data_IF_376431005798
#
_entry.id   IF_376431005798
#
_cell.length_a   1.000
_cell.length_b   1.000
_cell.length_c   1.000
_cell.angle_alpha   90.00
_cell.angle_beta   90.00
_cell.angle_gamma   90.00
#
_symmetry.space_group_name_H-M   'P 1'
#
loop_
_entity.id
_entity.type
_entity.pdbx_description
1 polymer ?
#
# COMPACT_ATOMS: atom_id res chain seq x y z
N UNK A 1 -2.33 -6.61 9.49
CA UNK A 1 -1.92 -7.95 9.04
C UNK A 1 -1.30 -8.18 9.18
N UNK A 2 -0.29 -8.14 8.24
CA UNK A 2 1.60 -8.51 8.21
C UNK A 2 2.21 -8.46 9.75
N UNK A 3 1.79 -7.16 10.56
CA UNK A 3 2.18 -7.41 11.79
C UNK A 3 1.53 -8.64 12.70
N UNK A 4 0.54 -8.84 12.69
CA UNK A 4 -0.19 -10.34 13.13
C UNK A 4 0.27 -11.83 12.43
N UNK A 5 0.53 -11.38 11.72
CA UNK A 5 0.69 -12.82 10.40
C UNK A 5 1.88 -13.64 11.37
N UNK A 6 1.35 -14.83 11.90
CA UNK A 6 2.08 -15.43 13.25
C UNK A 6 3.37 -16.11 12.12
N UNK A 7 3.19 -16.51 10.78
CA UNK A 7 4.48 -16.76 9.72
C UNK A 7 5.59 -16.02 10.30
N UNK A 8 5.96 -14.68 9.96
CA UNK A 8 6.34 -13.29 9.77
C UNK A 8 6.55 -12.84 11.18
N UNK A 9 5.39 -12.88 12.12
CA UNK A 9 5.50 -11.96 13.28
C UNK A 9 6.80 -12.23 14.38
N UNK A 10 7.50 -13.66 14.31
CA UNK A 10 8.65 -13.80 15.07
C UNK A 10 9.88 -13.51 14.53
N UNK A 11 9.69 -13.82 13.00
CA UNK A 11 11.20 -12.86 12.68
C UNK A 11 11.36 -11.47 12.24
N UNK A 12 9.69 -10.79 12.20
CA UNK A 12 9.74 -9.70 12.42
C UNK A 12 10.34 -9.17 13.82
N UNK A 13 9.99 -9.58 14.91
CA UNK A 13 9.92 -9.69 16.51
C UNK A 13 11.48 -9.64 16.72
N UNK A 14 12.06 -10.41 16.54
CA UNK A 14 13.91 -10.70 16.38
C UNK A 14 14.42 -9.64 15.62
N UNK A 15 14.40 -9.36 14.39
CA UNK A 15 14.89 -7.61 13.71
C UNK A 15 14.48 -6.51 14.26
N UNK A 16 13.48 -6.29 15.38
CA UNK A 16 13.09 -5.20 16.35
C UNK A 16 13.87 -5.64 17.62
N UNK A 17 14.29 -6.43 17.42
CA UNK A 17 15.33 -6.66 19.06
C UNK A 17 16.52 -6.25 18.67
N UNK A 18 16.83 -6.32 17.33
CA UNK A 18 17.83 -6.26 16.43
C UNK A 18 18.36 -5.03 16.65
N UNK A 19 17.44 -4.31 15.74
CA UNK A 19 17.55 -3.01 15.56
C UNK A 19 17.53 -2.22 17.25
N UNK A 20 16.48 -2.72 18.08
CA UNK A 20 16.49 -1.43 19.48
C UNK A 20 18.02 -2.10 20.09
N UNK A 21 18.58 -3.35 20.09
CA UNK A 21 20.08 -3.58 20.70
C UNK A 21 20.91 -2.38 20.10
N UNK A 22 21.39 -2.20 18.31
CA UNK A 22 22.33 -1.95 17.86
C UNK A 22 21.70 -0.09 17.80
N UNK A 23 20.71 0.51 17.92
CA UNK A 23 20.34 1.79 18.41
C UNK A 23 20.39 2.31 19.98
N UNK A 24 20.36 1.39 20.59
CA UNK A 24 20.73 1.95 22.13
C UNK A 24 22.60 1.48 22.49
N UNK A 25 23.11 1.05 22.08
CA UNK A 25 24.59 1.17 22.13
C UNK A 25 25.23 2.11 20.60
N UNK A 26 25.63 2.92 21.84
CA UNK A 26 26.72 4.31 21.30
C UNK A 26 27.35 3.67 20.54
N UNK A 27 28.28 2.99 21.13
CA UNK A 27 29.37 2.15 20.56
C UNK A 27 28.72 1.50 18.52
N UNK A 28 28.12 0.39 19.22
CA UNK A 28 27.40 -0.12 17.31
C UNK A 28 27.04 0.65 16.52
N UNK A 29 26.36 1.88 17.05
CA UNK A 29 25.75 2.88 15.98
C UNK A 29 27.12 3.33 15.49
N UNK A 30 27.99 3.88 16.19
CA UNK A 30 29.28 4.60 16.02
C UNK A 30 29.94 3.60 14.80
N UNK A 31 30.13 2.47 15.35
CA UNK A 31 31.22 1.41 14.66
C UNK A 31 29.79 1.67 12.88
N UNK A 32 28.84 1.40 12.78
CA UNK A 32 28.29 1.24 11.65
C UNK A 32 28.23 2.12 10.91
N UNK A 33 28.07 3.57 11.30
CA UNK A 33 28.23 4.97 10.33
C UNK A 33 29.98 4.83 10.36
N UNK A 34 30.78 4.67 10.64
CA UNK A 34 31.95 4.34 10.43
C UNK A 34 32.09 3.40 9.01
N UNK A 35 31.17 2.27 9.03
CA UNK A 35 31.41 1.53 7.98
C UNK A 35 30.49 1.95 6.58
N UNK A 36 29.35 2.09 7.07
CA UNK A 36 28.10 2.52 5.73
C UNK A 36 27.59 3.83 5.59
N UNK A 37 27.89 4.79 6.59
CA UNK A 37 27.30 6.15 7.01
C UNK A 37 25.76 6.07 7.13
N UNK A 38 25.18 4.77 7.56
CA UNK A 38 23.73 4.55 7.85
C UNK A 38 23.74 4.30 9.10
N UNK A 39 22.09 4.72 9.29
CA UNK A 39 21.90 4.20 10.50
C UNK A 39 20.65 3.43 10.53
N UNK A 40 20.22 2.18 11.21
CA UNK A 40 19.03 1.59 11.27
C UNK A 40 17.77 2.23 11.32
N UNK A 41 16.68 2.04 10.81
CA UNK A 41 15.38 2.87 11.03
C UNK A 41 14.22 1.90 12.18
N UNK A 42 14.25 2.84 13.11
CA UNK A 42 13.24 2.38 14.00
C UNK A 42 11.68 1.63 13.71
N UNK A 43 11.37 0.79 13.68
CA UNK A 43 9.86 0.21 13.55
C UNK A 43 8.81 0.82 14.16
N UNK A 44 7.86 1.42 13.52
CA UNK A 44 6.35 1.69 13.87
C UNK A 44 5.45 0.95 13.85
N UNK A 45 5.21 -0.23 14.46
CA UNK A 45 4.27 -1.39 14.31
C UNK A 45 3.02 -0.99 13.76
N UNK A 46 2.83 0.01 14.14
CA UNK A 46 1.08 0.77 13.67
C UNK A 46 1.29 1.31 12.47
N UNK A 47 2.44 1.71 11.57
CA UNK A 47 2.79 1.58 10.71
C UNK A 47 3.67 1.27 9.66
N UNK A 48 2.79 0.31 8.81
CA UNK A 48 3.58 -0.56 8.41
C UNK A 48 4.58 -0.33 7.19
N UNK A 49 4.91 1.20 6.71
CA UNK A 49 5.45 1.73 5.90
C UNK A 49 6.65 1.60 6.25
N UNK A 50 6.67 1.99 7.26
CA UNK A 50 7.48 2.06 8.25
C UNK A 50 8.50 0.85 8.54
N UNK A 51 7.90 -0.31 8.77
CA UNK A 51 8.34 -1.66 8.77
C UNK A 51 9.08 -2.08 7.71
N UNK A 52 7.90 -2.01 6.33
CA UNK A 52 9.01 -2.10 5.19
C UNK A 52 10.49 -1.65 5.24
N UNK A 53 10.37 0.06 5.69
CA UNK A 53 11.68 0.78 5.63
C UNK A 53 12.80 0.45 6.60
N UNK A 54 12.25 -0.32 7.52
CA UNK A 54 13.20 -0.72 8.10
C UNK A 54 13.37 -2.17 8.10
N UNK A 55 12.90 -2.84 7.07
CA UNK A 55 13.75 -4.46 6.74
C UNK A 55 14.32 -3.76 5.19
N UNK A 56 14.04 -2.91 4.42
CA UNK A 56 14.72 -2.61 3.54
C UNK A 56 16.25 -1.94 3.83
N UNK A 57 16.16 -1.03 5.40
CA UNK A 57 17.42 -0.48 5.67
C UNK A 57 18.32 -1.59 5.98
N UNK A 58 17.76 -2.58 6.74
CA UNK A 58 18.80 -3.57 7.64
C UNK A 58 19.10 -4.43 6.54
N UNK A 59 18.50 -4.71 5.14
CA UNK A 59 18.75 -5.63 3.99
C UNK A 59 20.36 -4.99 3.22
N UNK A 60 19.63 -3.13 3.15
CA UNK A 60 21.00 -2.36 2.70
C UNK A 60 22.59 -2.56 3.62
N UNK A 61 22.58 -2.65 4.90
CA UNK A 61 23.77 -2.78 5.90
C UNK A 61 24.15 -4.01 6.10
N UNK A 62 23.68 -5.11 5.89
CA UNK A 62 23.94 -6.23 6.44
C UNK A 62 24.92 -6.31 6.53
N UNK A 63 25.86 -6.52 6.00
CA UNK A 63 27.15 -6.84 5.83
C UNK A 63 27.99 -6.06 7.05
N UNK A 64 27.65 -4.73 6.94
CA UNK A 64 28.24 -4.01 7.90
C UNK A 64 27.49 -4.53 9.44
N UNK A 65 26.32 -4.50 9.18
CA UNK A 65 25.58 -5.22 10.52
C UNK A 65 26.18 -6.11 11.02
N UNK A 66 26.50 -7.50 10.18
CA UNK A 66 27.21 -8.33 10.55
C UNK A 66 28.42 -8.64 11.17
N UNK A 67 29.58 -7.48 10.40
CA UNK A 67 30.77 -7.45 11.31
C UNK A 67 30.97 -6.50 12.29
N UNK A 68 29.53 -5.77 12.82
CA UNK A 68 29.56 -4.89 13.50
C UNK A 68 29.16 -5.91 14.79
N UNK A 69 28.33 -6.84 14.45
CA UNK A 69 27.49 -7.57 15.62
C UNK A 69 29.09 -8.67 16.11
N UNK A 70 29.52 -9.45 14.90
CA UNK A 70 30.21 -10.32 15.17
C UNK A 70 31.63 -9.34 16.19
N UNK A 71 32.11 -8.59 15.80
CA UNK A 71 32.76 -7.63 16.92
C UNK A 71 32.27 -7.00 18.47
N UNK A 72 31.02 -7.53 18.41
CA UNK A 72 30.33 -7.24 19.80
C UNK A 72 30.01 -8.44 20.52
N UNK A 73 30.07 -9.78 20.27
CA UNK A 73 29.68 -10.96 20.42
C UNK A 73 27.93 -11.27 20.25
N UNK A 74 27.16 -10.54 18.91
CA UNK A 74 26.23 -10.51 19.34
C UNK A 74 25.60 -11.72 18.35
N UNK A 75 24.63 -12.08 18.92
CA UNK A 75 23.77 -13.34 17.60
C UNK A 75 23.23 -12.19 16.37
N UNK A 76 23.62 -12.28 15.37
CA UNK A 76 22.69 -11.35 14.28
C UNK A 76 21.91 -12.55 13.80
N UNK A 77 21.39 -12.40 11.93
CA UNK A 77 20.05 -13.13 11.60
C UNK A 77 20.98 -13.98 10.72
N UNK A 78 20.43 -15.40 10.79
CA UNK A 78 21.08 -16.55 10.08
C UNK A 78 20.66 -16.40 8.20
N UNK A 79 21.44 -17.02 7.75
CA UNK A 79 21.59 -16.34 6.35
C UNK A 79 19.96 -16.98 5.78
N UNK A 80 19.47 -17.93 6.53
CA UNK A 80 17.73 -17.94 6.05
C UNK A 80 17.00 -17.17 6.78
N UNK A 81 17.06 -16.53 7.36
CA UNK A 81 16.43 -15.42 7.82
C UNK A 81 16.69 -14.33 7.38
N UNK A 82 17.68 -13.75 6.78
CA UNK A 82 18.17 -12.71 5.80
C UNK A 82 17.21 -13.09 4.38
N UNK A 83 17.48 -14.66 3.46
CA UNK A 83 16.85 -14.82 2.73
C UNK A 83 14.66 -14.55 2.37
N UNK A 84 14.64 -15.21 4.05
CA UNK A 84 13.13 -14.61 4.13
C UNK A 84 12.72 -13.06 4.53
N UNK A 85 13.27 -12.66 5.05
CA UNK A 85 13.36 -11.15 4.96
C UNK A 85 13.26 -10.36 3.94
N UNK A 86 14.42 -11.23 2.82
CA UNK A 86 14.18 -10.39 1.35
C UNK A 86 12.88 -10.62 0.44
N UNK A 87 12.64 -11.76 0.72
CA UNK A 87 11.49 -12.79 0.24
C UNK A 87 10.17 -11.00 0.69
N UNK A 88 10.23 -11.57 2.08
CA UNK A 88 8.64 -10.36 2.37
C UNK A 88 9.68 -9.12 1.92
N UNK A 89 9.70 -8.46 2.05
CA UNK A 89 10.66 -6.86 1.42
C UNK A 89 10.16 -7.15 -0.03
N UNK A 90 10.15 -7.81 -0.90
CA UNK A 90 9.86 -7.81 -2.14
C UNK A 90 8.60 -8.02 -2.58
N UNK A 91 7.82 -8.89 -1.18
CA UNK A 91 6.39 -8.69 -1.09
C UNK A 91 5.81 -7.42 -1.08
N UNK A 92 6.37 -6.69 -0.46
CA UNK A 92 5.71 -5.18 0.23
C UNK A 92 6.29 -4.55 -0.56
N UNK A 93 7.48 -4.23 -1.56
CA UNK A 93 7.66 -3.73 -2.30
C UNK A 93 6.83 -2.74 -2.96
N UNK A 94 5.74 -3.52 -4.10
CA UNK A 94 5.51 -2.65 -4.74
C UNK A 94 4.14 -1.82 -3.97
N UNK A 95 3.83 -2.78 -3.13
CA UNK A 95 2.80 -1.77 -1.77
C UNK A 95 3.66 -0.62 -1.39
N UNK A 96 4.99 -0.30 -0.83
CA UNK A 96 6.08 1.14 -0.63
C UNK A 96 5.80 1.87 -1.78
N UNK A 97 5.54 1.22 -3.35
CA UNK A 97 6.11 2.31 -4.36
C UNK A 97 4.66 2.91 -4.93
N UNK A 98 3.66 2.01 -5.19
CA UNK A 98 2.32 2.84 -5.02
C UNK A 98 1.47 3.59 -4.21
N UNK A 99 1.95 3.29 -2.77
CA UNK A 99 1.55 4.45 -1.71
C UNK A 99 2.44 5.52 -2.06
N UNK A 100 3.85 5.30 -1.91
CA UNK A 100 4.91 6.91 -2.02
C UNK A 100 4.23 7.40 -3.21
N UNK A 101 3.65 6.74 -4.63
CA UNK A 101 3.57 7.27 -5.46
C UNK A 101 1.50 8.18 -5.27
N UNK A 102 1.25 7.88 -4.72
CA UNK A 102 -0.07 8.00 -4.73
C UNK A 102 -0.51 9.05 -3.59
N UNK A 103 0.58 9.04 -2.71
CA UNK A 103 1.11 9.92 -1.28
C UNK A 103 1.24 11.75 -2.24
N UNK A 104 2.33 11.46 -3.02
CA UNK A 104 2.31 13.12 -3.96
C UNK A 104 1.41 13.90 -4.13
N UNK A 105 2.00 14.90 -3.72
CA UNK A 105 0.79 16.57 -4.40
C UNK A 105 0.63 16.51 -5.18
N UNK A 106 1.34 16.02 -6.51
CA UNK A 106 1.00 16.39 -7.67
C UNK A 106 0.42 14.63 -8.56
N UNK A 107 -0.47 14.00 -8.10
CA UNK A 107 -0.78 12.98 -8.48
C UNK A 107 -2.32 12.68 -8.61
N UNK A 108 -2.79 12.36 -9.81
CA UNK A 108 -4.10 12.27 -10.25
C UNK A 108 -4.53 11.10 -10.18
N UNK A 109 -6.06 10.59 -9.70
CA UNK A 109 -7.11 9.69 -9.13
C UNK A 109 -6.53 8.62 -10.26
N UNK A 110 -6.24 9.46 -11.57
CA UNK A 110 -5.92 8.16 -12.60
C UNK A 110 -5.00 6.96 -12.56
N UNK A 111 -4.32 7.04 -11.54
CA UNK A 111 -3.26 6.05 -11.55
C UNK A 111 -3.52 5.58 -10.31
N UNK A 112 -4.99 5.49 -9.71
CA UNK A 112 -5.05 5.00 -8.59
C UNK A 112 -5.76 3.39 -9.19
N UNK A 113 -6.34 3.04 -10.00
CA UNK A 113 -6.65 1.91 -10.86
C UNK A 113 -5.65 1.27 -11.11
N UNK A 114 -4.72 1.54 -12.02
CA UNK A 114 -3.62 0.95 -12.41
C UNK A 114 -2.85 0.67 -11.39
N UNK A 115 -2.85 1.07 -10.12
CA UNK A 115 -1.52 0.64 -8.80
C UNK A 115 -2.22 -0.51 -8.04
N UNK A 116 -3.81 -0.57 -8.52
CA UNK A 116 -4.71 -1.53 -7.82
C UNK A 116 -4.16 -2.62 -8.64
N UNK A 117 -4.45 -2.42 -9.85
CA UNK A 117 -4.59 -3.95 -10.85
C UNK A 117 -2.99 -4.17 -10.62
N UNK A 118 -2.04 -3.78 -11.03
CA UNK A 118 -0.59 -3.81 -10.50
C UNK A 118 -0.28 -4.69 -9.19
N UNK A 119 -0.98 -4.33 -8.61
CA UNK A 119 -0.11 -4.93 -7.60
C UNK A 119 -1.47 -6.07 -6.67
N UNK A 120 -2.37 -6.30 -7.60
CA UNK A 120 -3.79 -7.71 -7.76
C UNK A 120 -2.71 -9.03 -8.50
N UNK A 121 -2.00 -8.43 -10.05
CA UNK A 121 -1.10 -9.21 -10.66
C UNK A 121 0.15 -9.56 -9.72
N UNK A 122 1.13 -8.78 -8.77
CA UNK A 122 2.02 -8.90 -8.22
C UNK A 122 1.67 -10.26 -7.16
N UNK A 123 0.20 -9.94 -6.45
CA UNK A 123 -0.31 -10.62 -5.63
C UNK A 123 -0.48 -12.05 -6.13
N UNK A 124 -0.95 -12.28 -6.99
CA UNK A 124 -0.98 -13.19 -7.89
C UNK A 124 -0.28 -14.38 -8.06
N UNK A 125 1.08 -13.34 -8.57
CA UNK A 125 2.56 -13.95 -9.31
C UNK A 125 3.54 -14.12 -8.31
N UNK A 126 2.64 -13.79 -6.88
CA UNK A 126 4.09 -14.12 -5.91
C UNK A 126 4.43 -15.35 -5.75
N UNK A 127 3.19 -15.91 -5.51
CA UNK A 127 3.68 -17.86 -5.07
C UNK A 127 4.44 -18.46 -6.32
N UNK A 128 4.31 -18.15 -7.05
CA UNK A 128 4.79 -18.66 -8.51
C UNK A 128 6.19 -18.08 -8.59
N UNK A 129 6.57 -17.42 -8.21
CA UNK A 129 7.95 -16.19 -7.98
C UNK A 129 8.94 -17.34 -7.19
N UNK A 130 8.28 -17.18 -5.84
CA UNK A 130 9.16 -17.90 -4.95
C UNK A 130 9.39 -19.22 -4.59
N UNK A 131 8.46 -19.67 -5.62
CA UNK A 131 8.01 -21.42 -5.96
C UNK A 131 7.73 -21.60 -4.55
N UNK A 132 8.37 -23.14 -3.93
CA UNK A 132 8.38 -24.01 -3.07
C UNK A 132 9.10 -23.29 -1.91
N UNK A 133 9.95 -22.45 -1.93
CA UNK A 133 10.45 -21.70 -0.84
C UNK A 133 9.39 -20.60 -0.61
N UNK A 134 9.53 -20.72 1.14
CA UNK A 134 8.46 -20.02 1.97
C UNK A 134 6.72 -20.00 1.82
N UNK A 135 6.16 -21.11 1.72
CA UNK A 135 4.72 -21.76 1.61
C UNK A 135 4.09 -20.58 1.83
N UNK A 136 4.34 -20.21 3.34
CA UNK A 136 4.00 -19.20 4.69
C UNK A 136 3.66 -17.80 3.65
N UNK A 137 4.64 -17.45 3.41
CA UNK A 137 4.87 -15.88 2.53
C UNK A 137 3.90 -15.80 1.26
N UNK A 138 3.73 -16.91 0.62
CA UNK A 138 2.44 -17.58 -0.91
C UNK A 138 1.34 -17.39 0.27
N UNK A 139 1.08 -17.91 1.12
CA UNK A 139 -0.17 -17.82 2.03
C UNK A 139 -0.72 -16.83 2.33
N UNK A 140 0.30 -15.74 2.84
CA UNK A 140 0.10 -14.32 3.17
C UNK A 140 0.06 -13.51 1.99
N UNK A 141 0.80 -13.76 0.85
CA UNK A 141 -0.10 -12.86 -0.26
C UNK A 141 -1.06 -12.90 -0.72
N UNK A 142 -1.93 -14.22 -0.84
CA UNK A 142 -3.49 -14.59 -1.12
C UNK A 142 -4.20 -14.28 0.00
N UNK A 143 -3.65 -14.37 1.19
CA UNK A 143 -4.33 -13.10 2.28
C UNK A 143 -4.63 -12.09 1.98
N UNK A 144 -3.53 -11.00 1.46
CA UNK A 144 -3.14 -9.77 0.90
C UNK A 144 -4.05 -9.19 -0.32
N UNK A 145 -4.04 -10.45 -1.14
CA UNK A 145 -5.06 -10.45 -2.62
C UNK A 145 -6.38 -10.21 -2.10
N UNK A 146 -7.18 -11.40 -0.67
CA UNK A 146 -8.26 -11.35 -0.62
C UNK A 146 -9.02 -10.15 0.36
N UNK A 147 -7.68 -9.50 1.26
CA UNK A 147 -7.95 -8.10 1.72
C UNK A 147 -8.23 -7.78 1.37
N UNK A 148 -7.21 -7.47 -0.36
CA UNK A 148 -7.19 -6.20 -0.97
C UNK A 148 -8.53 -6.09 -2.10
N UNK A 149 -8.80 -7.36 -2.41
CA UNK A 149 -10.14 -7.22 -3.16
C UNK A 149 -11.23 -6.67 -1.99
N UNK A 150 -11.40 -7.34 -0.81
CA UNK A 150 -12.39 -6.72 0.20
C UNK A 150 -12.39 -4.93 0.38
N UNK A 151 -10.79 -4.81 0.00
CA UNK A 151 -11.03 -2.92 0.68
C UNK A 151 -11.64 -2.30 -0.88
N UNK A 152 -11.46 -2.59 -1.52
CA UNK A 152 -11.19 -2.06 -3.09
C UNK A 152 -12.15 -2.78 -3.90
N UNK A 153 -13.30 -3.40 -3.68
CA UNK A 153 -14.37 -3.77 -4.21
C UNK A 153 -15.12 -2.75 -5.17
N UNK A 154 -15.37 -1.63 -4.13
CA UNK A 154 -15.95 -0.20 -4.51
C UNK A 154 -15.34 0.27 -5.55
N UNK A 155 -14.26 -0.01 -6.16
CA UNK A 155 -13.54 0.52 -7.07
C UNK A 155 -12.85 -0.58 -8.32
N UNK A 156 -12.98 -1.96 -8.03
CA UNK A 156 -12.64 -3.10 -9.17
C UNK A 156 -13.63 -3.66 -9.45
N UNK A 157 -14.81 -4.01 -8.45
CA UNK A 157 -16.07 -4.95 -9.16
C UNK A 157 -17.22 -3.93 -9.15
N UNK A 158 -17.64 -3.69 -10.38
CA UNK A 158 -18.71 -3.19 -11.29
C UNK A 158 -20.22 -4.18 -10.38
N UNK A 159 -20.53 -5.03 -9.87
CA UNK A 159 -21.08 -5.68 -9.24
C UNK A 159 -21.40 -5.35 -8.09
N UNK A 160 -20.41 -4.89 -7.43
CA UNK A 160 -20.32 -4.35 -5.78
C UNK A 160 -21.63 -2.73 -5.95
N UNK A 161 -22.62 -3.44 -4.72
CA UNK A 161 -23.67 -2.22 -4.77
C UNK A 161 -22.74 -0.69 -3.90
N UNK A 162 -21.69 -0.55 -3.52
CA UNK A 162 -20.76 0.66 -3.78
C UNK A 162 -20.16 0.93 -4.70
N UNK A 163 -20.42 0.31 -6.13
CA UNK A 163 -19.11 0.60 -7.11
C UNK A 163 -19.25 2.07 -7.52
N UNK A 164 -18.16 2.17 -7.80
CA UNK A 164 -18.09 3.72 -8.29
C UNK A 164 -16.96 3.78 -9.36
N UNK A 165 -17.81 4.44 -10.39
CA UNK A 165 -16.95 4.12 -11.68
C UNK A 165 -15.51 5.52 -11.67
N UNK A 166 -15.63 6.50 -11.02
CA UNK A 166 -14.95 7.55 -11.04
C UNK A 166 -13.48 7.60 -11.23
N UNK A 167 -12.89 6.34 -10.48
CA UNK A 167 -11.65 5.88 -10.54
C UNK A 167 -11.25 5.37 -11.94
N UNK A 168 -11.69 4.66 -12.34
CA UNK A 168 -12.06 3.86 -13.76
C UNK A 168 -12.27 4.88 -14.70
N UNK A 169 -13.07 6.34 -14.80
CA UNK A 169 -13.41 7.33 -15.19
C UNK A 169 -12.08 7.98 -15.64
N UNK A 170 -11.41 8.47 -14.44
CA UNK A 170 -10.20 9.07 -14.32
C UNK A 170 -9.48 8.47 -14.59
N UNK A 171 -9.02 7.13 -15.12
CA UNK A 171 -7.99 6.40 -15.85
C UNK A 171 -8.18 6.76 -17.32
N UNK A 172 -9.17 6.24 -17.46
CA UNK A 172 -9.50 6.05 -18.86
C UNK A 172 -9.27 7.65 -19.49
N UNK A 173 -9.56 8.50 -19.13
CA UNK A 173 -9.17 10.10 -19.54
C UNK A 173 -8.12 10.28 -19.25
N UNK A 174 -6.84 9.56 -18.33
CA UNK A 174 -5.58 10.39 -18.62
C UNK A 174 -5.04 9.69 -19.49
N UNK A 175 -4.26 10.56 -20.61
CA UNK A 175 -3.67 10.21 -21.69
C UNK A 175 -2.23 9.21 -21.53
N UNK A 176 -1.86 9.67 -20.19
CA UNK A 176 -0.66 8.86 -19.60
C UNK A 176 -0.75 7.54 -19.62
N UNK A 177 -2.11 7.08 -19.64
CA UNK A 177 -2.39 5.47 -18.73
C UNK A 177 -3.40 5.22 -20.24
N UNK A 178 -2.46 4.29 -21.11
CA UNK A 178 -2.88 3.22 -21.99
C UNK A 178 -4.07 2.55 -21.61
N UNK A 179 -5.34 2.57 -21.95
CA UNK A 179 -5.98 1.44 -21.83
C UNK A 179 -6.06 0.23 -21.90
N UNK A 180 -5.19 0.21 -23.46
CA UNK A 180 -5.21 -1.57 -24.16
C UNK A 180 -3.57 -1.86 -22.80
N UNK A 181 -2.74 -1.37 -22.48
CA UNK A 181 -1.88 -2.12 -21.38
C UNK A 181 -2.38 -2.22 -20.36
N UNK A 182 -3.81 -1.58 -19.92
CA UNK A 182 -4.47 -2.59 -18.67
C UNK A 182 -5.18 -4.00 -19.39
N UNK A 183 -5.43 -4.30 -20.84
CA UNK A 183 -6.25 -5.65 -21.39
C UNK A 183 -5.51 -6.07 -22.09
N UNK A 184 -3.83 -6.82 -21.43
CA UNK A 184 -2.94 -7.68 -21.60
C UNK A 184 -3.34 -8.80 -21.49
N UNK A 185 -4.10 -9.36 -20.50
CA UNK A 185 -4.32 -10.28 -19.57
C UNK A 185 -5.65 -11.34 -20.01
N UNK A 186 -5.94 -12.12 -21.08
CA UNK A 186 -6.52 -13.36 -21.54
C UNK A 186 -7.82 -13.23 -20.09
N UNK A 187 -7.89 -13.60 -18.73
CA UNK A 187 -8.68 -13.93 -17.71
C UNK A 187 -8.86 -12.46 -17.10
N UNK A 188 -8.36 -11.53 -17.06
CA UNK A 188 -8.85 -10.19 -16.54
C UNK A 188 -9.33 -9.43 -16.93
N UNK A 189 -9.57 -9.77 -18.64
CA UNK A 189 -10.15 -8.96 -19.85
C UNK A 189 -11.35 -8.42 -19.76
N UNK A 190 -12.60 -9.44 -19.21
CA UNK A 190 -14.07 -9.40 -18.84
C UNK A 190 -14.38 -7.97 -18.00
N UNK A 191 -13.71 -8.37 -16.49
CA UNK A 191 -13.47 -7.26 -15.81
C UNK A 191 -13.17 -6.16 -16.12
N UNK A 192 -12.07 -5.73 -16.40
CA UNK A 192 -11.45 -4.41 -17.25
C UNK A 192 -12.06 -3.73 -18.07
N UNK A 193 -12.87 -4.65 -19.08
CA UNK A 193 -13.71 -4.33 -20.58
C UNK A 193 -14.77 -4.22 -19.52
N UNK A 194 -15.83 -4.26 -18.41
CA UNK A 194 -16.89 -4.09 -17.93
C UNK A 194 -16.61 -2.89 -16.97
N UNK A 195 -15.13 -2.43 -16.06
CA UNK A 195 -14.57 -1.47 -15.56
C UNK A 195 -14.91 -0.01 -16.53
N UNK A 196 -13.97 -0.42 -18.18
CA UNK A 196 -14.60 0.71 -19.01
C UNK A 196 -15.54 0.84 -19.82
N UNK A 197 -16.52 0.14 -20.21
CA UNK A 197 -18.02 0.39 -20.32
C UNK A 197 -18.21 1.02 -19.13
N UNK A 198 -18.34 0.74 -17.74
CA UNK A 198 -19.09 1.66 -16.70
C UNK A 198 -18.49 3.21 -16.49
N UNK A 199 -17.25 3.31 -16.84
CA UNK A 199 -16.75 4.58 -16.69
C UNK A 199 -17.00 5.43 -18.09
N UNK A 200 -17.43 4.80 -19.58
CA UNK A 200 -17.52 5.38 -20.66
C UNK A 200 -19.04 5.73 -19.69
N UNK A 201 -19.80 5.00 -19.82
CA UNK A 201 -21.67 5.46 -19.49
C UNK A 201 -21.46 6.38 -18.08
N UNK A 202 -20.51 6.37 -17.15
CA UNK A 202 -20.86 7.36 -16.24
C UNK A 202 -19.95 8.77 -16.62
N UNK A 203 -18.74 9.26 -17.61
CA UNK A 203 -18.59 10.04 -18.43
C UNK A 203 -19.45 10.69 -19.29
N UNK A 204 -20.22 9.98 -20.38
CA UNK A 204 -21.58 10.03 -20.96
C UNK A 204 -22.83 10.78 -20.35
N UNK A 205 -22.79 10.61 -19.24
CA UNK A 205 -23.91 11.45 -18.25
C UNK A 205 -23.42 12.36 -17.38
N UNK A 206 -22.19 12.97 -17.03
CA UNK A 206 -21.61 14.22 -16.90
C UNK A 206 -21.32 15.22 -18.33
N UNK A 207 -21.31 14.58 -19.12
CA UNK A 207 -21.23 15.65 -20.61
C UNK A 207 -22.74 16.23 -21.15
N UNK A 208 -23.45 14.85 -20.40
CA UNK A 208 -24.76 15.76 -21.26
C UNK A 208 -25.85 16.60 -20.25
N UNK A 209 -25.55 17.04 -19.67
CA UNK A 209 -25.95 18.05 -18.97
C UNK A 209 -25.13 19.51 -19.02
N UNK A 210 -23.86 19.32 -19.38
CA UNK A 210 -23.18 20.77 -19.51
C UNK A 210 -23.51 21.49 -20.76
N UNK A 211 -24.46 20.70 -21.98
CA UNK A 211 -24.30 21.16 -23.49
C UNK A 211 -25.98 21.86 -23.52
N UNK A 212 -26.73 22.03 -22.22
CA UNK A 212 -27.88 22.52 -22.00
C UNK A 212 -27.96 23.80 -21.35
N UNK A 213 -26.69 24.18 -20.61
CA UNK A 213 -27.00 25.36 -20.01
C UNK A 213 -26.35 26.69 -20.47
N UNK A 214 -25.47 26.51 -21.93
CA UNK A 214 -24.97 27.77 -22.62
C UNK A 214 -25.93 28.47 -22.98
N UNK A 215 -27.53 28.24 -22.60
CA UNK A 215 -28.24 29.04 -23.16
C UNK A 215 -29.97 29.01 -21.81
N UNK A 216 -29.58 29.71 -20.81
CA UNK A 216 -30.34 30.66 -19.89
C UNK A 216 -29.96 31.42 -18.72
N UNK A 217 -29.70 32.80 -18.19
CA UNK A 217 -29.89 33.43 -17.40
C UNK A 217 -29.01 33.15 -16.12
N UNK A 218 -28.39 34.55 -15.79
CA UNK A 218 -27.43 34.47 -14.62
C UNK A 218 -28.15 34.42 -13.52
N UNK A 219 -27.88 33.96 -12.18
CA UNK A 219 -28.28 33.78 -10.90
C UNK A 219 -28.58 32.33 -10.43
N UNK A 220 -27.88 31.51 -10.65
CA UNK A 220 -28.07 30.07 -9.07
C UNK A 220 -26.72 29.69 -9.44
N UNK A 221 -25.39 30.20 -9.29
CA UNK A 221 -24.34 29.58 -9.83
C UNK A 221 -23.49 29.39 -8.61
N UNK A 222 -23.54 29.79 -7.54
CA UNK A 222 -22.15 29.66 -6.60
C UNK A 222 -22.56 28.40 -5.59
N UNK A 223 -23.79 27.76 -5.59
CA UNK A 223 -24.33 26.78 -4.76
C UNK A 223 -24.17 25.34 -4.91
N UNK A 224 -23.96 24.98 -6.46
CA UNK A 224 -23.75 24.01 -7.07
C UNK A 224 -22.03 23.89 -7.57
N UNK A 225 -21.56 24.90 -7.67
CA UNK A 225 -20.10 25.31 -7.86
C UNK A 225 -19.52 25.01 -6.66
N UNK A 226 -19.84 25.27 -5.00
CA UNK A 226 -19.59 24.47 -4.05
C UNK A 226 -20.05 23.47 -3.67
N UNK A 227 -20.93 22.52 -4.07
CA UNK A 227 -21.16 21.09 -4.44
C UNK A 227 -20.29 20.42 -4.98
N UNK A 228 -19.68 20.89 -6.15
CA UNK A 228 -19.00 20.07 -7.07
C UNK A 228 -17.75 20.18 -6.43
N UNK A 229 -17.14 21.17 -6.06
CA UNK A 229 -15.93 21.94 -5.32
C UNK A 229 -15.92 21.17 -4.04
N UNK A 230 -17.40 20.92 -3.32
CA UNK A 230 -17.15 20.12 -2.04
C UNK A 230 -17.09 18.60 -2.49
N UNK A 231 -17.62 18.14 -3.49
CA UNK A 231 -17.57 16.92 -4.15
C UNK A 231 -15.73 16.32 -4.14
N UNK A 232 -15.23 17.14 -5.43
CA UNK A 232 -13.93 16.89 -5.45
C UNK A 232 -12.99 17.35 -4.27
N UNK A 233 -13.27 18.19 -3.04
CA UNK A 233 -12.52 18.19 -2.22
C UNK A 233 -13.21 16.95 -0.97
N UNK A 234 -14.08 16.49 -1.09
CA UNK A 234 -14.19 15.38 -0.61
C UNK A 234 -13.47 14.37 -1.17
N UNK A 235 -13.35 13.67 -2.73
CA UNK A 235 -12.87 12.81 -3.05
C UNK A 235 -11.09 13.14 -3.06
N UNK A 236 -10.64 14.19 -3.20
CA UNK A 236 -8.99 14.01 -2.49
C UNK A 236 -8.98 14.16 -1.01
N UNK A 237 -9.63 14.54 -0.23
CA UNK A 237 -10.13 13.89 1.48
C UNK A 237 -10.26 12.57 1.49
N UNK A 238 -11.14 11.67 0.58
CA UNK A 238 -11.59 10.58 0.44
C UNK A 238 -10.05 10.14 0.20
N UNK A 239 -9.06 10.80 -0.88
CA UNK A 239 -8.34 9.47 -1.62
C UNK A 239 -7.22 9.82 0.30
N UNK A 240 -6.57 10.72 0.97
CA UNK A 240 -6.09 11.12 1.80
C UNK A 240 -6.83 10.58 3.18
N UNK A 241 -7.92 10.32 3.35
CA UNK A 241 -8.97 9.80 4.20
C UNK A 241 -8.78 8.01 3.99
N UNK A 242 -9.52 7.36 2.79
CA UNK A 242 -8.70 6.07 2.53
C UNK A 242 -7.26 5.87 2.21
N UNK A 243 -6.42 6.18 2.09
CA UNK A 243 -4.84 6.02 2.26
C UNK A 243 -4.56 6.06 4.06
N UNK A 244 -5.03 7.09 4.32
CA UNK A 244 -5.44 7.06 5.77
C UNK A 244 -6.51 5.63 6.69
N UNK A 245 -7.18 5.41 5.51
CA UNK A 245 -8.33 4.41 6.25
C UNK A 245 -7.73 3.30 5.94
N UNK A 246 -6.93 2.94 4.64
CA UNK A 246 -6.00 1.82 4.22
C UNK A 246 -4.50 1.46 5.35
N UNK A 247 -4.45 2.69 5.91
CA UNK A 247 -3.20 2.83 7.21
C UNK A 247 -4.27 2.91 8.44
N UNK A 248 -5.06 2.79 8.87
CA UNK A 248 -6.00 2.87 9.65
C UNK A 248 -6.96 1.66 9.95
N UNK A 249 -7.12 1.13 9.05
CA UNK A 249 -8.07 -0.12 8.82
C UNK A 249 -6.99 -1.43 9.24
N UNK A 250 -5.88 -1.49 8.54
CA UNK A 250 -4.31 -1.96 8.80
C UNK A 250 -4.47 -1.55 10.52
N UNK A 251 -4.76 -0.86 11.01
CA UNK A 251 -4.94 -0.62 12.34
C UNK A 251 -6.15 -0.86 12.94
N UNK A 252 -7.27 -0.81 12.65
CA UNK A 252 -8.39 -0.97 13.58
C UNK A 252 -8.80 -2.31 14.15
N UNK A 253 -8.41 -3.36 13.61
CA UNK A 253 -8.52 -4.71 14.59
C UNK A 253 -7.64 -4.82 15.86
N UNK A 254 -7.58 -2.98 16.10
CA UNK A 254 -7.19 -2.77 17.52
C UNK A 254 -7.60 -2.23 18.49
N UNK A 255 -8.48 -2.04 18.73
CA UNK A 255 -9.81 -1.27 19.38
C UNK A 255 -10.69 -2.53 20.14
N UNK A 256 -9.71 -3.34 20.74
CA UNK A 256 -10.29 -5.01 22.06
C UNK A 256 -8.99 -4.58 22.87
N UNK A 257 -8.04 -4.02 22.62
CA UNK A 257 -6.66 -4.31 23.98
C UNK A 257 -6.41 -3.02 24.74
N UNK A 258 -7.32 -1.48 24.39
CA UNK A 258 -7.05 -0.48 25.33
C UNK A 258 -8.08 -0.21 26.56
N UNK A 259 -8.98 -1.29 26.76
CA UNK A 259 -9.82 -1.43 27.85
C UNK A 259 -9.04 -1.80 29.37
N UNK A 260 -8.21 -2.41 29.21
CA UNK A 260 -7.24 -3.04 30.24
C UNK A 260 -5.76 -2.52 30.77
N UNK A 261 -5.31 -1.67 30.83
CA UNK A 261 -4.72 -0.41 31.04
C UNK A 261 -4.86 0.69 31.23
N UNK A 262 -5.96 1.03 32.25
CA UNK A 262 -6.76 2.72 32.52
C UNK A 262 -6.90 2.28 34.29
N UNK A 263 -6.47 0.75 34.82
CA UNK A 263 -7.05 0.75 36.37
C UNK A 263 -5.56 0.44 36.81
N UNK A 264 -4.30 0.80 36.85
CA UNK A 264 -2.73 0.41 37.43
C UNK A 264 -2.34 1.32 36.74
N UNK A 265 -1.60 2.62 37.51
CA UNK A 265 -0.43 3.67 37.16
C UNK A 265 -1.32 4.83 37.89
#
# INVERSE_FOLDING_TARGET
MIQKDLSVKPLLDRIRVLVRLFRKSSVAIQRLLKLCGLTLVKDCPTRWSITYLMISRLLQVKDSLVQVADGMGWDCLLPSERQKLTALRDLLLPFAEHTQMLQSYTMSLSLVLPALLDLNAHLSEFPEAQGSCYRDLASLSQRMKENMGQCFSCFLDPSDTKFSPLIAAACFLDPTVSPEALIENEHDDVQIQELLRKAEDYIAQMVSPVIQEEKTDDNEDEEERREVQKHIMLSSTCIYVYALSLHLRISKDNTAVLHQCESLG
#
